data_IF_661743490798
#
_entry.id   IF_661743490798
#
_cell.length_a   1.000
_cell.length_b   1.000
_cell.length_c   1.000
_cell.angle_alpha   90.00
_cell.angle_beta   90.00
_cell.angle_gamma   90.00
#
_symmetry.space_group_name_H-M   'P 1'
#
loop_
_entity.id
_entity.type
_entity.pdbx_description
1 polymer ?
#
# COMPACT_ATOMS: atom_id res chain seq x y z
N UNK A 1 -32.36 -33.58 31.76
CA UNK A 1 -31.42 -33.18 32.82
C UNK A 1 -30.62 -32.41 32.11
N UNK A 2 -30.73 -31.18 32.50
CA UNK A 2 -29.31 -30.03 31.65
C UNK A 2 -28.49 -30.41 32.35
N UNK A 3 -27.07 -30.31 31.84
CA UNK A 3 -25.49 -30.22 32.35
C UNK A 3 -25.65 -28.80 33.10
N UNK A 4 -25.06 -29.15 34.30
CA UNK A 4 -24.45 -27.84 35.41
C UNK A 4 -23.50 -27.47 35.21
N UNK A 5 -22.79 -27.48 33.73
CA UNK A 5 -21.42 -26.72 33.60
C UNK A 5 -21.11 -26.42 32.16
N UNK A 6 -21.00 -25.16 31.41
CA UNK A 6 -20.56 -25.01 30.18
C UNK A 6 -18.94 -25.74 30.43
N UNK A 7 -18.60 -26.26 29.43
CA UNK A 7 -17.42 -26.48 29.54
C UNK A 7 -16.15 -25.03 29.75
N UNK A 8 -14.66 -25.57 30.21
CA UNK A 8 -13.86 -24.57 30.01
C UNK A 8 -13.83 -23.99 28.95
N UNK A 9 -13.55 -24.36 27.69
CA UNK A 9 -13.32 -24.33 26.34
C UNK A 9 -13.94 -22.90 26.25
N UNK A 10 -15.29 -22.80 26.40
CA UNK A 10 -16.30 -22.08 25.76
C UNK A 10 -16.26 -21.01 26.97
N UNK A 11 -15.58 -21.13 28.13
CA UNK A 11 -15.40 -19.80 29.15
C UNK A 11 -14.43 -18.89 28.39
N UNK A 12 -13.25 -19.76 27.64
CA UNK A 12 -11.90 -18.97 26.78
C UNK A 12 -13.01 -17.71 25.94
N UNK A 13 -13.82 -18.22 25.07
CA UNK A 13 -14.57 -17.38 24.38
C UNK A 13 -15.45 -16.84 25.29
N UNK A 14 -16.16 -16.45 25.50
CA UNK A 14 -17.64 -15.62 26.87
C UNK A 14 -16.38 -14.27 27.61
N UNK A 15 -15.30 -14.54 27.63
CA UNK A 15 -14.64 -14.03 28.98
C UNK A 15 -13.55 -12.73 28.11
N UNK A 16 -13.49 -12.73 26.60
CA UNK A 16 -13.03 -11.59 26.05
C UNK A 16 -13.79 -9.99 26.25
N UNK A 17 -15.35 -10.73 25.91
CA UNK A 17 -16.14 -9.82 25.92
C UNK A 17 -16.73 -8.81 27.45
N UNK A 18 -16.34 -9.53 28.64
CA UNK A 18 -16.46 -8.92 29.56
C UNK A 18 -15.37 -7.87 30.03
N UNK A 19 -16.20 -6.32 30.42
CA UNK A 19 -15.40 -5.28 30.40
C UNK A 19 -14.75 -5.48 32.03
N UNK A 20 -14.05 -4.97 31.90
CA UNK A 20 -12.45 -5.23 33.31
C UNK A 20 -13.61 -4.63 34.65
N UNK A 21 -14.03 -3.44 34.15
CA UNK A 21 -14.74 -2.95 35.47
C UNK A 21 -16.02 -3.98 36.54
N UNK A 22 -16.39 -4.54 35.33
CA UNK A 22 -17.71 -5.54 35.61
C UNK A 22 -16.81 -7.13 36.47
N UNK A 23 -15.67 -7.75 36.10
CA UNK A 23 -15.03 -8.41 36.23
C UNK A 23 -14.38 -8.60 37.15
N UNK A 24 -13.88 -7.17 38.06
CA UNK A 24 -12.69 -7.19 39.23
C UNK A 24 -13.40 -7.68 40.38
N UNK A 25 -14.85 -7.14 40.88
CA UNK A 25 -15.48 -7.65 42.27
C UNK A 25 -15.84 -9.22 42.65
N UNK A 26 -16.33 -9.74 41.70
CA UNK A 26 -17.02 -10.91 41.60
C UNK A 26 -16.28 -12.55 41.06
N UNK A 27 -15.59 -12.51 40.18
CA UNK A 27 -14.87 -13.06 39.50
C UNK A 27 -13.43 -13.62 40.30
N UNK A 28 -13.14 -12.92 40.96
CA UNK A 28 -11.61 -13.34 42.20
C UNK A 28 -12.24 -13.89 43.50
N UNK A 29 -13.50 -13.49 43.71
CA UNK A 29 -13.65 -14.32 44.68
C UNK A 29 -14.69 -15.89 44.83
N UNK A 30 -15.09 -15.86 43.54
CA UNK A 30 -15.87 -17.82 43.11
C UNK A 30 -15.33 -19.02 42.76
N UNK A 31 -13.82 -18.24 41.95
CA UNK A 31 -13.21 -19.87 41.85
C UNK A 31 -11.64 -19.61 41.44
N UNK A 32 -11.24 -20.41 42.13
CA UNK A 32 -9.81 -20.27 41.46
C UNK A 32 -9.47 -20.76 40.38
N UNK A 33 -9.84 -21.19 39.38
CA UNK A 33 -10.21 -21.17 38.16
C UNK A 33 -10.28 -20.37 37.17
N UNK A 34 -11.36 -19.14 37.59
CA UNK A 34 -11.40 -17.87 37.20
C UNK A 34 -10.15 -16.58 37.37
N UNK A 35 -9.90 -17.05 38.61
CA UNK A 35 -8.42 -15.94 39.22
C UNK A 35 -7.99 -15.98 38.24
N UNK A 36 -6.92 -17.96 37.84
CA UNK A 36 -5.83 -17.87 36.77
C UNK A 36 -6.38 -17.40 35.74
N UNK A 37 -7.16 -17.28 35.49
CA UNK A 37 -7.50 -16.92 33.86
C UNK A 37 -7.28 -15.66 33.42
N UNK A 38 -8.20 -14.91 34.80
CA UNK A 38 -7.86 -13.28 34.52
C UNK A 38 -7.14 -12.04 35.27
N UNK A 39 -6.24 -12.65 35.81
CA UNK A 39 -5.00 -12.19 36.67
C UNK A 39 -3.70 -11.90 35.69
N UNK A 40 -3.75 -12.56 34.91
CA UNK A 40 -2.36 -12.37 33.90
C UNK A 40 -3.01 -10.99 32.66
N UNK A 41 -4.39 -11.15 32.66
CA UNK A 41 -4.86 -10.00 31.95
C UNK A 41 -4.91 -8.73 32.95
N UNK A 42 -5.38 -8.68 33.75
CA UNK A 42 -5.82 -7.07 34.56
C UNK A 42 -3.84 -6.52 34.99
N UNK A 43 -3.19 -7.23 35.03
CA UNK A 43 -1.87 -7.06 34.70
C UNK A 43 -1.46 -6.37 34.12
N UNK A 44 -1.93 -6.88 32.49
CA UNK A 44 -1.56 -6.58 31.33
C UNK A 44 -2.58 -5.15 30.94
N UNK A 45 -3.71 -5.13 31.49
CA UNK A 45 -4.78 -3.88 31.20
C UNK A 45 -4.09 -2.67 32.43
N UNK A 46 -3.55 -3.21 33.53
CA UNK A 46 -2.89 -1.87 34.24
C UNK A 46 -1.67 -1.65 33.80
N UNK A 47 -0.94 -2.24 33.01
CA UNK A 47 0.53 -1.82 32.03
C UNK A 47 -0.29 -1.28 31.00
N UNK A 48 -1.11 -1.21 30.81
CA UNK A 48 -2.17 -0.60 29.54
C UNK A 48 -2.18 0.49 30.07
N UNK A 49 -2.74 0.55 31.23
CA UNK A 49 -3.51 2.06 31.40
C UNK A 49 -2.45 2.81 31.65
N UNK A 50 -1.60 2.42 32.55
CA UNK A 50 -0.25 3.02 33.07
C UNK A 50 0.53 3.76 31.89
N UNK A 51 0.53 3.35 30.67
CA UNK A 51 1.24 3.56 29.16
C UNK A 51 0.13 4.65 28.62
N UNK A 52 -1.26 4.23 28.99
CA UNK A 52 -2.19 5.85 28.85
C UNK A 52 -1.96 6.72 29.41
N UNK A 53 -1.92 6.56 30.91
CA UNK A 53 -1.29 7.80 31.72
C UNK A 53 -0.21 8.55 31.12
N UNK A 54 0.95 7.73 31.21
CA UNK A 54 2.43 8.47 30.58
C UNK A 54 2.43 8.98 28.88
N UNK A 55 1.08 8.62 28.50
CA UNK A 55 1.13 9.09 26.91
C UNK A 55 0.42 10.66 27.20
N UNK A 56 -0.69 10.17 28.22
CA UNK A 56 -1.46 11.75 28.64
C UNK A 56 -0.63 12.69 28.94
N UNK A 57 0.26 12.75 29.94
CA UNK A 57 1.61 13.32 30.48
C UNK A 57 2.44 13.90 29.17
N UNK A 58 2.94 13.08 28.28
CA UNK A 58 3.44 13.37 27.05
C UNK A 58 2.88 14.45 26.27
N UNK A 59 1.63 14.28 26.20
CA UNK A 59 0.20 15.16 25.42
C UNK A 59 0.91 16.39 26.03
N UNK A 60 0.39 16.20 27.25
CA UNK A 60 0.23 17.55 28.38
C UNK A 60 1.48 18.39 28.66
N UNK A 61 2.65 18.03 28.21
CA UNK A 61 4.07 18.23 28.37
C UNK A 61 4.32 18.88 26.87
N UNK A 62 3.61 18.22 25.58
CA UNK A 62 3.69 18.70 24.59
C UNK A 62 2.79 20.18 24.35
N UNK A 63 1.60 19.85 24.83
CA UNK A 63 0.58 20.78 24.87
C UNK A 63 1.16 22.33 25.88
N UNK A 64 2.33 22.34 26.95
CA UNK A 64 2.91 23.11 27.38
C UNK A 64 4.08 23.93 26.42
N UNK A 65 4.96 22.83 25.92
CA UNK A 65 5.64 23.27 24.83
C UNK A 65 5.57 24.31 23.86
N UNK A 66 3.96 23.68 23.44
CA UNK A 66 3.54 24.13 22.24
C UNK A 66 2.97 25.89 22.71
N UNK A 67 2.22 25.95 23.64
CA UNK A 67 1.99 27.46 24.37
C UNK A 67 3.06 28.26 25.11
N UNK A 68 4.31 27.47 25.25
CA UNK A 68 4.97 28.22 25.33
C UNK A 68 6.08 29.26 24.35
N UNK A 69 5.82 28.44 23.21
CA UNK A 69 6.55 28.36 21.57
C UNK A 69 5.49 29.47 21.00
N UNK A 70 4.21 29.55 21.63
CA UNK A 70 2.90 30.79 21.28
C UNK A 70 3.28 31.90 22.04
N UNK A 71 3.60 32.15 23.21
CA UNK A 71 4.22 33.22 24.02
C UNK A 71 5.10 33.66 23.77
N UNK A 72 5.88 32.82 22.87
CA UNK A 72 7.32 32.87 22.46
C UNK A 72 7.50 33.96 21.23
N UNK A 73 6.25 33.63 20.21
CA UNK A 73 6.41 34.16 19.21
C UNK A 73 5.11 35.82 19.49
N UNK A 74 4.61 35.97 20.84
CA UNK A 74 3.96 36.86 20.69
C UNK A 74 4.89 37.95 21.23
N UNK A 75 6.13 37.70 21.60
CA UNK A 75 7.21 38.43 22.35
C UNK A 75 7.93 38.98 21.00
N UNK A 76 8.11 37.86 20.01
CA UNK A 76 9.16 38.52 18.52
C UNK A 76 7.78 39.12 18.02
N UNK A 77 6.75 39.39 18.07
CA UNK A 77 5.72 40.30 17.01
C UNK A 77 6.12 41.24 17.35
N UNK A 78 6.51 41.88 18.38
CA UNK A 78 6.58 43.27 18.62
C UNK A 78 7.91 44.08 18.31
N UNK A 79 8.63 43.57 17.98
CA UNK A 79 10.07 43.57 17.43
C UNK A 79 10.28 43.40 16.26
N UNK A 80 9.51 43.00 15.05
CA UNK A 80 9.94 42.91 13.75
C UNK A 80 8.68 43.29 12.62
N UNK A 81 8.95 43.90 12.74
CA UNK A 81 8.02 44.73 11.48
C UNK A 81 8.83 45.54 9.91
N UNK A 82 9.26 44.38 9.79
CA UNK A 82 10.43 44.30 8.60
C UNK A 82 10.70 43.29 8.10
N UNK A 83 10.54 42.41 7.01
CA UNK A 83 11.46 41.77 6.28
C UNK A 83 10.42 40.31 6.15
N UNK A 84 9.37 40.15 5.48
CA UNK A 84 9.36 39.06 4.46
C UNK A 84 8.79 37.89 4.79
N UNK A 85 7.84 37.56 4.31
CA UNK A 85 7.16 36.19 3.99
C UNK A 85 8.20 35.07 2.78
N UNK A 86 8.97 33.96 3.65
CA UNK A 86 8.67 32.72 2.62
C UNK A 86 7.88 31.90 2.98
N UNK A 87 7.19 31.86 2.04
CA UNK A 87 6.58 30.08 1.48
C UNK A 87 8.04 28.83 1.58
N UNK A 88 7.34 28.03 2.08
CA UNK A 88 8.58 26.96 1.97
C UNK A 88 7.94 26.35 0.10
N UNK A 89 8.91 26.93 -0.55
CA UNK A 89 9.01 26.48 -1.82
C UNK A 89 9.73 25.08 -2.15
N UNK A 90 9.58 23.72 -2.66
CA UNK A 90 9.97 22.91 -2.39
C UNK A 90 11.26 23.42 -3.61
N UNK A 91 12.92 23.16 -2.84
CA UNK A 91 13.95 23.81 -3.48
C UNK A 91 14.32 22.57 -4.70
N UNK A 92 14.24 22.48 -5.37
CA UNK A 92 14.56 22.18 -6.86
C UNK A 92 16.13 21.41 -6.83
N UNK A 93 16.62 20.39 -6.52
CA UNK A 93 17.74 20.09 -6.56
C UNK A 93 18.85 21.24 -7.34
N UNK A 94 20.09 21.34 -6.92
CA UNK A 94 20.68 22.78 -7.75
C UNK A 94 21.27 21.72 -8.78
N UNK A 95 21.23 20.99 -9.44
CA UNK A 95 21.76 19.43 -10.81
C UNK A 95 20.84 18.57 -10.64
N UNK A 96 20.55 18.00 -11.60
CA UNK A 96 19.46 17.11 -11.91
C UNK A 96 20.37 16.00 -11.74
N UNK A 97 20.49 14.90 -11.42
CA UNK A 97 20.67 13.56 -11.44
C UNK A 97 20.64 13.08 -12.90
N UNK A 98 21.62 13.19 -13.66
CA UNK A 98 21.32 12.09 -14.81
C UNK A 98 22.21 11.27 -14.92
N UNK A 99 21.64 10.11 -14.71
CA UNK A 99 22.58 8.88 -15.04
C UNK A 99 21.34 7.84 -15.92
N UNK A 100 21.82 7.26 -17.45
CA UNK A 100 21.21 5.97 -17.61
C UNK A 100 21.60 5.02 -17.94
N UNK A 101 20.58 4.14 -17.40
CA UNK A 101 21.14 2.79 -17.31
C UNK A 101 20.32 1.71 -18.00
N UNK A 102 21.45 0.62 -18.57
CA UNK A 102 21.18 -0.22 -19.53
C UNK A 102 20.58 -1.50 -18.41
N UNK A 103 18.85 -1.29 -19.44
CA UNK A 103 18.15 -2.35 -19.11
C UNK A 103 18.44 -3.93 -18.21
N UNK A 104 18.01 -4.99 -17.14
CA UNK A 104 18.22 -6.12 -17.17
C UNK A 104 17.48 -6.99 -17.86
N UNK A 105 16.23 -6.83 -18.26
CA UNK A 105 15.19 -7.50 -19.52
C UNK A 105 15.50 -7.45 -20.26
N UNK A 106 16.69 -6.93 -21.40
CA UNK A 106 17.29 -6.77 -22.59
C UNK A 106 18.13 -7.83 -23.55
N UNK A 107 17.03 -8.13 -24.32
CA UNK A 107 18.26 -9.88 -25.24
C UNK A 107 19.36 -8.84 -25.77
N UNK A 108 20.22 -9.40 -25.32
CA UNK A 108 21.76 -9.27 -26.17
C UNK A 108 21.52 -8.54 -27.54
N UNK A 109 20.81 -8.86 -28.46
CA UNK A 109 20.74 -8.35 -29.68
C UNK A 109 19.32 -7.43 -30.14
N UNK A 110 18.73 -7.56 -29.11
CA UNK A 110 17.61 -6.35 -29.00
C UNK A 110 18.21 -4.88 -29.04
N UNK A 111 17.29 -3.69 -29.35
CA UNK A 111 17.46 -2.61 -28.82
C UNK A 111 17.56 -2.67 -27.15
N UNK A 112 18.72 -2.01 -26.89
CA UNK A 112 19.51 -2.04 -25.62
C UNK A 112 18.38 -0.61 -24.54
N UNK A 113 17.08 -1.13 -24.15
CA UNK A 113 16.19 -0.16 -23.36
C UNK A 113 17.48 0.56 -22.71
N UNK A 114 17.87 1.89 -22.61
CA UNK A 114 18.32 2.46 -21.70
C UNK A 114 17.45 3.33 -20.69
N UNK A 115 17.54 3.22 -19.41
CA UNK A 115 16.36 3.83 -18.55
C UNK A 115 17.01 4.67 -17.68
N UNK A 116 16.05 6.24 -18.29
CA UNK A 116 16.56 7.06 -17.12
C UNK A 116 16.37 7.13 -15.92
N UNK A 117 17.37 7.12 -14.93
CA UNK A 117 17.26 7.64 -13.41
C UNK A 117 16.89 8.60 -12.95
N UNK A 118 16.14 9.17 -12.01
CA UNK A 118 16.09 10.20 -11.79
C UNK A 118 15.82 10.45 -10.04
N UNK A 119 16.13 11.46 -10.04
CA UNK A 119 16.92 12.02 -8.43
C UNK A 119 15.70 11.69 -7.54
N UNK A 120 14.47 11.16 -8.02
CA UNK A 120 13.60 11.46 -6.94
C UNK A 120 13.33 9.62 -6.50
N UNK A 121 13.85 8.64 -7.57
CA UNK A 121 14.29 7.00 -7.14
C UNK A 121 15.21 6.99 -6.79
N UNK A 122 16.70 7.68 -6.56
CA UNK A 122 17.34 7.64 -5.79
C UNK A 122 17.27 8.11 -4.13
N UNK A 123 16.45 9.28 -4.76
CA UNK A 123 16.25 9.43 -2.51
C UNK A 123 15.17 9.00 -2.28
N UNK A 124 14.39 8.01 -2.85
CA UNK A 124 13.33 7.12 -2.41
C UNK A 124 14.06 5.41 -2.01
N UNK A 125 15.13 5.47 -2.95
CA UNK A 125 15.58 4.18 -2.38
C UNK A 125 16.60 4.25 -1.22
N UNK A 126 17.53 5.37 -0.88
CA UNK A 126 18.02 5.57 -0.12
C UNK A 126 17.20 5.48 1.29
N UNK A 127 15.89 6.33 1.38
CA UNK A 127 15.13 6.35 2.37
C UNK A 127 14.36 4.74 2.25
N UNK A 128 13.13 4.73 3.17
CA UNK A 128 12.42 3.67 2.86
C UNK A 128 11.63 3.17 2.15
N UNK A 129 11.59 1.88 1.72
CA UNK A 129 12.04 0.54 2.48
C UNK A 129 13.32 0.25 1.81
N UNK A 130 13.90 1.03 1.28
CA UNK A 130 15.02 -0.17 0.37
C UNK A 130 16.19 -0.02 1.29
N UNK A 131 16.51 1.10 1.99
CA UNK A 131 17.80 2.06 2.37
C UNK A 131 18.93 1.64 1.74
N UNK A 132 19.14 1.44 0.68
CA UNK A 132 20.26 1.02 -0.08
C UNK A 132 21.49 2.18 0.12
N UNK A 133 22.80 1.28 0.31
CA UNK A 133 23.76 1.35 0.19
C UNK A 133 24.71 1.79 -0.94
N UNK A 134 25.19 2.59 -1.38
CA UNK A 134 26.24 3.00 -2.49
C UNK A 134 26.33 1.21 -3.10
N UNK A 135 27.23 -0.14 -2.38
CA UNK A 135 27.32 -1.38 -2.76
C UNK A 135 26.02 -1.68 -3.58
N UNK A 136 24.56 -0.88 -3.14
CA UNK A 136 23.62 -1.87 -3.66
C UNK A 136 23.00 -1.13 -5.14
N UNK A 137 23.41 -0.19 -4.98
CA UNK A 137 23.46 1.12 -6.25
C UNK A 137 24.29 0.72 -7.62
N UNK A 138 25.65 0.43 -7.25
CA UNK A 138 26.79 -0.03 -7.91
C UNK A 138 26.01 -1.66 -8.90
N UNK A 139 25.34 -2.61 -7.70
CA UNK A 139 24.53 -3.65 -8.42
C UNK A 139 23.72 -3.04 -9.55
N UNK A 140 22.80 -1.90 -8.85
CA UNK A 140 21.76 -1.78 -9.67
C UNK A 140 22.09 -1.04 -10.90
N UNK A 141 23.01 -0.30 -10.76
CA UNK A 141 23.23 0.47 -12.28
C UNK A 141 24.79 -0.37 -13.79
N UNK A 142 24.60 -1.38 -12.83
CA UNK A 142 25.37 -2.53 -13.43
C UNK A 142 27.08 -2.44 -13.86
N UNK A 143 27.46 -1.34 -12.35
CA UNK A 143 28.68 -1.01 -12.50
C UNK A 143 29.58 -2.21 -11.80
N UNK A 144 30.46 -1.75 -11.83
CA UNK A 144 31.92 -3.23 -11.30
C UNK A 144 32.04 -2.45 -9.88
N UNK A 145 32.14 -3.12 -8.65
CA UNK A 145 32.30 -2.61 -7.79
C UNK A 145 34.34 -2.36 -7.29
N UNK A 146 34.38 -1.33 -7.60
CA UNK A 146 35.72 -0.72 -7.37
C UNK A 146 35.45 0.29 -6.61
N UNK A 147 36.70 0.90 -5.95
CA UNK A 147 37.47 1.75 -5.16
C UNK A 147 36.85 3.46 -6.02
N UNK A 148 36.97 3.83 -7.27
CA UNK A 148 36.96 4.39 -8.16
C UNK A 148 35.25 4.67 -8.07
N UNK A 149 34.78 3.75 -9.05
CA UNK A 149 33.17 3.67 -8.89
C UNK A 149 32.86 3.95 -7.58
N UNK A 150 32.39 3.46 -6.46
CA UNK A 150 31.75 4.03 -5.62
C UNK A 150 32.24 5.36 -5.13
N UNK A 151 33.43 5.59 -5.24
CA UNK A 151 33.94 7.26 -4.81
C UNK A 151 32.73 8.09 -6.03
N UNK A 152 33.22 7.87 -7.13
CA UNK A 152 32.83 8.74 -8.27
C UNK A 152 30.82 8.83 -8.48
N UNK A 153 30.16 7.88 -7.99
CA UNK A 153 28.64 7.36 -7.57
C UNK A 153 28.75 7.81 -6.06
N UNK A 154 29.04 8.25 -5.03
CA UNK A 154 28.83 8.96 -3.92
C UNK A 154 29.06 10.52 -4.53
N UNK A 155 29.75 10.88 -4.89
CA UNK A 155 30.26 12.18 -5.23
C UNK A 155 29.07 12.73 -6.42
N UNK A 156 28.40 11.91 -6.66
CA UNK A 156 27.41 12.20 -8.12
C UNK A 156 26.19 12.36 -7.12
N UNK A 157 26.01 11.53 -6.12
CA UNK A 157 24.38 11.38 -5.54
C UNK A 157 24.82 12.53 -4.01
N UNK A 158 25.91 12.48 -3.94
CA UNK A 158 26.40 14.17 -3.07
C UNK A 158 26.08 15.62 -3.57
N UNK A 159 26.35 15.10 -4.92
CA UNK A 159 26.25 16.54 -5.80
C UNK A 159 24.89 17.17 -5.83
N UNK A 160 23.83 15.96 -6.13
CA UNK A 160 22.61 16.13 -5.92
C UNK A 160 21.74 16.25 -4.50
N UNK A 161 22.58 16.34 -3.53
CA UNK A 161 22.39 17.15 -2.28
C UNK A 161 21.54 15.67 -1.47
N UNK A 162 21.83 14.44 -1.73
CA UNK A 162 20.89 13.09 -1.29
C UNK A 162 22.15 12.58 -0.53
N UNK A 163 21.62 12.71 1.09
CA UNK A 163 22.75 12.53 2.33
C UNK A 163 22.74 10.72 2.15
N UNK A 164 23.42 9.91 1.73
CA UNK A 164 23.63 8.55 2.36
C UNK A 164 23.98 8.09 3.64
N UNK A 165 23.46 7.76 4.17
CA UNK A 165 23.50 7.36 5.59
C UNK A 165 24.44 6.04 5.95
N UNK A 166 25.60 5.82 6.12
CA UNK A 166 26.67 4.90 5.98
C UNK A 166 26.83 3.83 6.54
N UNK A 167 25.56 3.67 7.74
CA UNK A 167 25.23 2.82 8.98
C UNK A 167 23.56 2.59 8.83
N UNK A 168 23.21 2.22 8.13
CA UNK A 168 21.91 1.38 8.16
C UNK A 168 21.31 -0.04 8.14
N UNK A 169 21.01 -0.67 8.93
CA UNK A 169 20.96 -2.05 8.82
C UNK A 169 19.75 -2.21 7.84
N UNK A 170 19.93 -3.23 6.78
CA UNK A 170 18.59 -3.35 5.36
C UNK A 170 17.66 -3.91 6.67
N UNK A 171 16.56 -3.30 6.46
CA UNK A 171 15.40 -3.79 7.50
C UNK A 171 14.20 -3.98 6.66
N UNK A 172 14.23 -4.15 4.30
CA UNK A 172 13.48 -4.62 4.30
C UNK A 172 13.51 -6.14 3.43
N UNK A 173 12.55 -6.69 3.07
CA UNK A 173 12.33 -8.20 2.15
C UNK A 173 13.11 -8.02 1.03
N UNK A 174 14.11 -8.15 0.70
CA UNK A 174 14.47 -8.39 -0.59
C UNK A 174 13.48 -9.39 -2.12
N UNK A 175 12.80 -8.56 -2.22
CA UNK A 175 12.13 -8.78 -3.72
C UNK A 175 13.08 -8.41 -5.08
N UNK A 176 11.92 -9.01 -5.89
CA UNK A 176 13.17 -8.85 -7.22
C UNK A 176 12.53 -7.51 -7.82
N UNK A 177 11.81 -7.49 -7.00
CA UNK A 177 11.32 -5.32 -7.63
C UNK A 177 12.60 -4.31 -6.85
N UNK A 178 13.17 -4.70 -5.97
CA UNK A 178 14.57 -4.14 -5.42
C UNK A 178 15.24 -4.10 -6.45
N UNK A 179 15.35 -5.23 -7.48
CA UNK A 179 16.80 -4.85 -8.48
C UNK A 179 16.02 -4.12 -9.36
N UNK A 180 14.50 -3.62 -10.13
CA UNK A 180 14.56 -3.30 -11.07
C UNK A 180 14.13 -2.02 -10.91
N UNK A 181 15.23 -1.03 -12.19
CA UNK A 181 14.58 0.25 -11.86
C UNK A 181 13.18 0.78 -12.20
N UNK A 182 12.96 1.82 -11.63
CA UNK A 182 11.33 2.02 -11.72
C UNK A 182 10.45 2.35 -13.18
N UNK A 183 11.44 2.45 -13.94
CA UNK A 183 10.89 3.08 -15.51
C UNK A 183 10.86 1.45 -15.75
N UNK A 184 11.89 0.16 -15.31
CA UNK A 184 11.71 -0.87 -15.85
C UNK A 184 10.33 -1.55 -15.18
N UNK A 185 10.25 -1.01 -13.57
CA UNK A 185 9.41 -1.99 -13.36
C UNK A 185 7.30 -1.18 -13.51
N UNK A 186 7.80 0.00 -14.07
CA UNK A 186 6.65 0.22 -14.83
C UNK A 186 6.43 -0.27 -16.72
N UNK A 187 7.30 -0.19 -16.83
CA UNK A 187 7.65 -0.55 -18.61
C UNK A 187 6.61 -2.37 -18.28
N UNK A 188 7.36 -2.95 -16.91
CA UNK A 188 6.87 -4.24 -16.97
C UNK A 188 5.01 -4.24 -16.91
N UNK A 189 5.05 -3.53 -16.00
CA UNK A 189 3.05 -3.15 -15.64
C UNK A 189 2.28 -3.30 -16.84
N UNK A 190 3.06 -2.03 -17.95
CA UNK A 190 2.62 -1.57 -18.94
C UNK A 190 2.21 -3.19 -20.06
N UNK A 191 3.20 -3.93 -20.29
CA UNK A 191 3.57 -4.94 -20.79
C UNK A 191 2.71 -5.96 -20.28
N UNK A 192 2.68 -6.24 -18.62
CA UNK A 192 1.40 -7.05 -18.63
C UNK A 192 0.15 -6.62 -18.81
N UNK A 193 -0.10 -5.24 -18.39
CA UNK A 193 -1.86 -5.14 -18.93
C UNK A 193 -1.97 -5.20 -20.47
N UNK A 194 -1.47 -5.46 -21.47
CA UNK A 194 -1.37 -5.64 -22.90
C UNK A 194 -1.41 -7.04 -23.19
N UNK A 195 -0.76 -8.16 -21.99
CA UNK A 195 -1.14 -9.16 -22.10
C UNK A 195 -2.56 -9.80 -21.64
N UNK A 196 -2.57 -9.18 -20.64
CA UNK A 196 -3.78 -9.35 -20.05
C UNK A 196 -5.12 -9.24 -20.89
N UNK A 197 -5.38 -7.58 -21.64
CA UNK A 197 -6.05 -7.53 -22.67
C UNK A 197 -6.04 -8.33 -23.81
N UNK A 198 -4.83 -8.96 -24.68
CA UNK A 198 -4.78 -9.97 -25.35
C UNK A 198 -5.08 -11.07 -25.47
N UNK A 199 -4.86 -11.77 -24.32
CA UNK A 199 -4.46 -12.70 -24.09
C UNK A 199 -5.21 -13.54 -22.81
N UNK A 200 -5.58 -13.00 -21.79
CA UNK A 200 -7.05 -13.54 -20.88
C UNK A 200 -7.95 -13.87 -21.28
N UNK A 201 -8.32 -15.12 -20.75
CA UNK A 201 -9.35 -15.92 -21.20
C UNK A 201 -10.37 -15.42 -20.57
N UNK A 202 -11.08 -14.02 -21.04
CA UNK A 202 -12.57 -13.75 -20.22
C UNK A 202 -13.84 -14.16 -20.77
N UNK A 203 -13.91 -15.04 -22.46
CA UNK A 203 -14.93 -15.54 -22.98
C UNK A 203 -15.24 -16.98 -22.76
N UNK A 204 -14.09 -17.48 -22.62
CA UNK A 204 -13.83 -19.10 -22.09
C UNK A 204 -14.51 -19.32 -20.52
N UNK A 205 -14.33 -18.18 -19.65
CA UNK A 205 -14.31 -18.32 -18.74
C UNK A 205 -15.31 -17.48 -18.09
N UNK A 206 -16.20 -17.06 -18.50
CA UNK A 206 -17.96 -16.49 -18.61
C UNK A 206 -18.54 -17.27 -19.22
N UNK A 207 -18.42 -18.19 -19.95
CA UNK A 207 -18.83 -19.35 -20.89
C UNK A 207 -18.97 -20.39 -19.35
N UNK A 208 -18.10 -20.89 -18.95
CA UNK A 208 -17.97 -21.74 -17.87
C UNK A 208 -18.88 -21.30 -16.77
N UNK A 209 -18.73 -20.39 -16.27
CA UNK A 209 -19.59 -19.61 -15.12
C UNK A 209 -20.96 -19.25 -15.26
N UNK A 210 -21.30 -19.22 -16.88
CA UNK A 210 -22.77 -19.32 -17.41
C UNK A 210 -23.43 -20.18 -17.64
N UNK A 211 -23.03 -21.07 -17.86
CA UNK A 211 -23.41 -22.32 -18.81
C UNK A 211 -24.01 -23.45 -17.70
N UNK A 212 -23.74 -23.31 -16.78
CA UNK A 212 -23.90 -24.25 -15.20
C UNK A 212 -23.58 -25.70 -15.60
N UNK A 213 -22.77 -25.90 -16.07
CA UNK A 213 -22.46 -27.11 -17.14
C UNK A 213 -21.15 -27.56 -16.25
N UNK A 214 -20.84 -26.34 -15.54
CA UNK A 214 -19.18 -27.08 -14.21
C UNK A 214 -19.63 -28.34 -13.81
N UNK A 215 -19.72 -29.38 -13.87
CA UNK A 215 -19.70 -30.57 -13.41
C UNK A 215 -19.19 -31.20 -12.43
N UNK A 216 -19.90 -31.25 -11.04
CA UNK A 216 -19.81 -31.99 -10.16
C UNK A 216 -21.02 -31.27 -8.58
N UNK A 217 -22.02 -32.20 -8.55
CA UNK A 217 -22.59 -32.68 -7.64
C UNK A 217 -23.38 -30.98 -6.50
N UNK A 218 -23.02 -29.98 -6.84
CA UNK A 218 -23.24 -28.72 -6.26
C UNK A 218 -24.39 -28.13 -7.78
N UNK A 219 -25.94 -27.91 -8.05
CA UNK A 219 -26.61 -27.40 -8.42
C UNK A 219 -26.47 -26.18 -7.65
N UNK A 220 -25.37 -25.24 -8.18
CA UNK A 220 -24.94 -24.02 -7.97
C UNK A 220 -26.20 -22.90 -9.29
N UNK A 221 -27.28 -22.51 -8.52
CA UNK A 221 -27.74 -21.28 -9.11
C UNK A 221 -26.48 -20.63 -9.94
N UNK A 222 -27.29 -20.31 -11.23
CA UNK A 222 -26.60 -19.37 -12.22
C UNK A 222 -26.57 -18.01 -11.60
N UNK A 223 -25.41 -16.89 -11.52
CA UNK A 223 -25.69 -15.84 -10.77
C UNK A 223 -26.72 -14.81 -11.77
N UNK A 224 -27.29 -14.13 -10.60
CA UNK A 224 -28.77 -13.31 -11.53
C UNK A 224 -27.52 -11.99 -11.22
N UNK A 225 -28.44 -10.89 -12.53
CA UNK A 225 -28.17 -9.67 -13.42
C UNK A 225 -27.91 -8.84 -11.75
N UNK A 226 -28.74 -9.00 -10.71
CA UNK A 226 -28.45 -7.76 -9.71
C UNK A 226 -26.77 -8.27 -8.86
N UNK A 227 -26.42 -9.53 -8.59
CA UNK A 227 -25.83 -10.10 -7.86
C UNK A 227 -24.46 -9.54 -8.88
N UNK A 228 -24.30 -9.91 -10.43
CA UNK A 228 -23.33 -9.55 -10.88
C UNK A 228 -22.99 -7.93 -11.02
N UNK A 229 -24.24 -6.93 -11.03
CA UNK A 229 -24.03 -6.05 -11.33
C UNK A 229 -23.75 -5.00 -10.24
N UNK A 230 -24.00 -6.24 -8.46
CA UNK A 230 -23.13 -5.39 -7.69
C UNK A 230 -22.10 -5.57 -7.29
N UNK A 231 -21.02 -6.89 -7.85
CA UNK A 231 -19.82 -7.39 -8.04
C UNK A 231 -19.19 -6.39 -8.95
N UNK A 232 -19.37 -5.67 -10.34
CA UNK A 232 -19.15 -4.78 -10.89
C UNK A 232 -18.63 -3.33 -10.37
N UNK A 233 -19.91 -2.73 -9.39
CA UNK A 233 -20.28 -1.53 -8.76
C UNK A 233 -19.20 -2.26 -7.47
N UNK A 234 -18.64 -3.01 -6.99
CA UNK A 234 -17.71 -3.01 -5.99
C UNK A 234 -16.56 -2.97 -6.86
N UNK A 235 -16.13 -3.44 -7.88
CA UNK A 235 -15.09 -3.38 -8.67
C UNK A 235 -14.72 -2.38 -8.69
N UNK A 236 -15.75 -1.21 -9.59
CA UNK A 236 -15.28 0.34 -10.04
C UNK A 236 -15.03 0.96 -8.93
N UNK A 237 -15.65 0.87 -7.44
CA UNK A 237 -15.05 1.72 -6.70
C UNK A 237 -13.73 1.57 -6.01
N UNK A 238 -13.85 -0.08 -5.95
CA UNK A 238 -11.82 -0.29 -6.06
C UNK A 238 -10.68 0.51 -6.84
N UNK A 239 -11.42 0.58 -8.31
CA UNK A 239 -10.68 1.00 -9.72
C UNK A 239 -10.59 2.71 -8.75
N UNK A 240 -11.67 3.17 -8.92
CA UNK A 240 -11.75 4.63 -8.23
C UNK A 240 -11.09 5.01 -7.09
N UNK A 241 -10.72 4.53 -5.65
CA UNK A 241 -9.05 4.03 -5.15
C UNK A 241 -7.79 4.29 -5.55
N UNK A 242 -7.68 3.30 -6.54
CA UNK A 242 -6.30 3.69 -7.24
C UNK A 242 -6.33 4.46 -8.19
N UNK A 243 -7.47 4.93 -8.92
CA UNK A 243 -7.24 6.63 -9.81
C UNK A 243 -6.90 7.74 -8.58
N UNK A 244 -7.31 7.72 -7.59
CA UNK A 244 -7.27 8.56 -6.37
C UNK A 244 -5.94 8.65 -5.80
N UNK A 245 -4.89 7.98 -6.42
CA UNK A 245 -3.62 7.81 -5.52
C UNK A 245 -2.77 8.54 -6.30
N UNK A 246 -1.74 9.28 -5.32
CA UNK A 246 -1.37 10.49 -5.00
C UNK A 246 0.03 9.75 -5.26
N UNK A 247 0.61 9.13 -4.82
CA UNK A 247 2.06 8.22 -4.67
C UNK A 247 2.79 9.16 -5.27
N UNK A 248 4.13 9.54 -4.93
CA UNK A 248 4.94 10.18 -5.97
C UNK A 248 5.62 9.03 -6.47
N UNK A 249 4.88 9.40 -8.50
CA UNK A 249 5.67 8.21 -9.62
C UNK A 249 6.73 9.01 -9.98
N UNK A 250 8.02 8.54 -10.50
CA UNK A 250 8.95 8.79 -11.89
C UNK A 250 8.25 9.36 -12.38
N UNK A 251 8.86 10.99 -12.62
CA UNK A 251 8.35 11.90 -13.77
C UNK A 251 8.48 11.42 -15.52
N UNK A 252 8.90 10.31 -15.38
CA UNK A 252 9.08 9.85 -16.56
C UNK A 252 7.77 8.92 -17.38
N UNK A 253 6.29 9.81 -15.90
CA UNK A 253 5.34 8.94 -16.81
C UNK A 253 4.28 9.65 -16.14
N UNK A 254 4.03 10.52 -17.36
CA UNK A 254 2.35 11.52 -17.18
C UNK A 254 1.87 10.55 -17.66
N UNK A 255 1.16 9.86 -16.81
CA UNK A 255 -0.03 8.98 -17.41
C UNK A 255 -1.04 10.34 -17.78
N UNK A 256 -2.02 10.00 -18.66
CA UNK A 256 -2.70 10.90 -19.09
C UNK A 256 -3.71 11.80 -18.15
N UNK A 257 -3.52 12.40 -17.62
CA UNK A 257 -4.15 13.53 -16.30
C UNK A 257 -5.21 13.34 -17.02
N UNK A 258 -6.34 12.06 -17.14
CA UNK A 258 -7.71 12.54 -16.76
C UNK A 258 -8.25 12.76 -15.67
N UNK A 259 -8.76 14.47 -15.85
CA UNK A 259 -9.26 15.02 -15.00
C UNK A 259 -10.77 14.69 -14.67
N UNK A 260 -10.86 13.60 -13.73
CA UNK A 260 -11.85 13.04 -13.23
C UNK A 260 -11.93 13.55 -12.10
N UNK A 261 -12.82 13.58 -11.46
CA UNK A 261 -12.94 14.41 -9.68
C UNK A 261 -12.52 13.09 -8.82
N UNK A 262 -11.34 13.41 -8.47
CA UNK A 262 -10.25 12.75 -7.50
C UNK A 262 -11.40 12.11 -6.17
N UNK A 263 -11.35 11.10 -6.00
CA UNK A 263 -12.13 10.28 -4.54
C UNK A 263 -11.15 11.11 -3.57
N UNK A 264 -11.47 11.92 -2.45
CA UNK A 264 -11.06 11.89 -1.10
C UNK A 264 -10.58 10.66 -1.07
N UNK A 265 -9.36 10.22 -1.04
CA UNK A 265 -8.61 9.47 -0.12
C UNK A 265 -8.12 9.49 1.40
N UNK A 266 -8.34 8.85 2.42
CA UNK A 266 -8.11 9.13 4.06
C UNK A 266 -6.67 9.17 3.68
N UNK A 267 -6.17 9.64 4.78
CA UNK A 267 -4.23 9.78 5.20
C UNK A 267 -3.79 8.31 4.79
N UNK A 268 -4.47 7.34 5.96
CA UNK A 268 -4.14 6.15 5.89
C UNK A 268 -4.20 5.20 4.75
N UNK A 269 -4.86 5.32 4.01
CA UNK A 269 -5.29 4.49 2.44
C UNK A 269 -3.88 5.49 1.77
N UNK A 270 -3.88 6.51 1.51
CA UNK A 270 -2.86 7.27 0.66
C UNK A 270 -1.88 6.79 1.64
N UNK A 271 -1.21 6.68 2.69
CA UNK A 271 0.23 6.10 3.48
C UNK A 271 0.10 5.03 2.44
N UNK A 272 -0.82 3.93 2.44
CA UNK A 272 -0.67 2.66 2.57
C UNK A 272 -0.41 1.90 0.67
N UNK A 273 -0.84 3.37 -0.01
CA UNK A 273 -0.52 3.43 -1.65
C UNK A 273 0.64 3.46 -1.93
N UNK A 274 1.24 4.98 -1.17
CA UNK A 274 2.04 5.42 -1.46
C UNK A 274 3.74 4.43 -1.03
N UNK A 275 3.25 3.40 0.27
CA UNK A 275 4.08 2.26 0.56
C UNK A 275 4.36 1.14 -0.40
N UNK A 276 3.41 0.85 -1.11
CA UNK A 276 3.03 -0.14 -2.04
C UNK A 276 3.89 0.24 -3.32
N UNK A 277 3.12 1.46 -3.31
CA UNK A 277 3.76 1.78 -4.58
C UNK A 277 5.63 1.96 -4.24
N UNK A 278 6.15 2.59 -3.69
CA UNK A 278 7.44 2.57 -3.22
C UNK A 278 8.03 1.18 -3.17
N UNK A 279 7.40 0.22 -2.30
CA UNK A 279 7.61 -1.43 -2.53
C UNK A 279 8.16 -2.05 -3.84
N UNK A 280 7.09 -1.66 -4.47
CA UNK A 280 6.99 -2.65 -6.18
C UNK A 280 7.44 -1.39 -7.06
N UNK A 281 8.43 -0.61 -6.47
CA UNK A 281 8.70 0.72 -7.85
C UNK A 281 7.77 1.12 -8.99
N UNK A 282 6.55 1.12 -8.46
CA UNK A 282 5.41 1.63 -9.39
C UNK A 282 4.92 0.73 -10.17
N UNK A 283 5.04 -0.51 -10.08
CA UNK A 283 4.31 -1.59 -10.92
C UNK A 283 3.12 -1.99 -9.99
N UNK A 284 3.23 -2.13 -8.66
CA UNK A 284 1.98 -2.97 -8.18
C UNK A 284 1.00 -1.90 -8.85
N UNK A 285 1.02 -1.14 -8.39
CA UNK A 285 -0.64 -0.17 -8.81
C UNK A 285 -1.07 -0.19 -10.03
N UNK A 286 -0.39 -0.58 -11.19
CA UNK A 286 -0.84 -0.43 -12.79
C UNK A 286 -1.26 -1.55 -12.78
N UNK A 287 -0.08 -3.04 -12.44
CA UNK A 287 -0.66 -4.07 -12.23
C UNK A 287 -2.10 -4.27 -11.76
N UNK A 288 -2.56 -3.96 -10.67
CA UNK A 288 -3.41 -3.97 -9.89
C UNK A 288 -4.97 -3.48 -10.53
N UNK A 289 -4.24 -2.41 -11.02
CA UNK A 289 -5.45 -1.67 -12.16
C UNK A 289 -6.36 -2.62 -13.30
N UNK A 290 -4.88 -2.71 -13.42
CA UNK A 290 -5.17 -3.73 -15.18
C UNK A 290 -5.98 -4.88 -14.64
N UNK A 291 -5.58 -5.89 -13.40
CA UNK A 291 -6.42 -7.08 -12.67
C UNK A 291 -7.97 -7.10 -12.68
N UNK A 292 -8.18 -5.44 -12.18
CA UNK A 292 -9.43 -5.09 -11.91
C UNK A 292 -10.11 -4.56 -13.31
N UNK A 293 -9.63 -4.49 -14.38
CA UNK A 293 -9.95 -4.44 -15.15
C UNK A 293 -10.63 -5.42 -16.29
N UNK A 294 -9.36 -6.26 -15.80
CA UNK A 294 -9.60 -7.68 -16.52
C UNK A 294 -11.57 -8.05 -15.64
N UNK A 295 -11.03 -8.11 -14.73
CA UNK A 295 -12.10 -8.70 -13.61
C UNK A 295 -13.56 -7.80 -14.09
N UNK A 296 -13.79 -6.40 -14.06
CA UNK A 296 -14.91 -5.62 -14.76
C UNK A 296 -15.44 -6.43 -16.26
N UNK A 297 -14.60 -6.75 -16.74
CA UNK A 297 -14.90 -6.99 -18.61
C UNK A 297 -15.35 -8.69 -18.38
N UNK A 298 -14.69 -9.50 -17.50
CA UNK A 298 -15.32 -10.52 -17.11
C UNK A 298 -16.87 -10.28 -16.51
N UNK A 299 -17.18 -9.71 -15.65
CA UNK A 299 -18.48 -9.17 -14.85
C UNK A 299 -19.16 -9.17 -16.17
N UNK A 300 -18.98 -7.85 -17.06
CA UNK A 300 -19.88 -7.18 -17.85
C UNK A 300 -19.80 -8.64 -19.12
N UNK A 301 -18.61 -9.50 -18.93
CA UNK A 301 -19.73 -11.23 -20.38
C UNK A 301 -20.29 -11.88 -19.56
N UNK A 302 -20.65 -11.88 -18.45
CA UNK A 302 -20.96 -12.61 -17.67
C UNK A 302 -22.76 -11.97 -17.89
N UNK A 303 -22.97 -10.60 -17.51
CA UNK A 303 -24.23 -9.82 -17.88
C UNK A 303 -24.78 -10.38 -18.82
N UNK A 304 -23.92 -10.16 -19.82
CA UNK A 304 -24.46 -10.25 -21.43
C UNK A 304 -24.90 -11.57 -21.71
N UNK A 305 -24.51 -12.65 -20.83
CA UNK A 305 -24.60 -13.67 -21.22
C UNK A 305 -25.92 -14.54 -20.50
N UNK A 306 -25.99 -13.84 -19.36
CA UNK A 306 -27.26 -13.87 -18.30
C UNK A 306 -28.32 -13.19 -18.86
N UNK A 307 -28.37 -12.02 -19.68
CA UNK A 307 -29.86 -11.83 -20.24
C UNK A 307 -29.86 -12.07 -21.84
N UNK A 308 -29.16 -13.00 -22.42
CA UNK A 308 -29.20 -13.64 -23.73
C UNK A 308 -30.01 -15.41 -22.95
N UNK A 309 -29.90 -15.54 -22.04
CA UNK A 309 -31.01 -16.54 -21.57
C UNK A 309 -31.92 -16.87 -21.15
N UNK A 310 -32.31 -15.16 -20.49
CA UNK A 310 -33.97 -14.82 -19.89
C UNK A 310 -34.60 -14.64 -21.58
N UNK A 311 -33.92 -13.80 -22.97
CA UNK A 311 -34.94 -13.79 -23.43
C UNK A 311 -35.54 -14.99 -24.28
N UNK A 312 -34.61 -16.27 -24.41
CA UNK A 312 -34.83 -17.47 -24.88
C UNK A 312 -36.14 -18.41 -24.33
N UNK A 313 -35.96 -18.18 -22.90
CA UNK A 313 -37.18 -19.06 -22.08
C UNK A 313 -38.45 -17.89 -22.21
N UNK A 314 -38.07 -16.54 -22.08
CA UNK A 314 -40.02 -16.02 -22.93
C UNK A 314 -40.47 -16.24 -24.07
N UNK A 315 -39.80 -17.11 -25.15
CA UNK A 315 -39.84 -17.32 -26.40
C UNK A 315 -41.04 -18.52 -26.05
N UNK A 316 -40.76 -19.74 -24.98
CA UNK A 316 -41.55 -20.79 -25.59
C UNK A 316 -42.39 -21.22 -24.95
N UNK A 317 -42.98 -19.73 -24.07
CA UNK A 317 -44.52 -20.20 -23.47
C UNK A 317 -45.43 -19.14 -24.51
#
# INVERSE_FOLDING_TARGET
MAPKSLPPELLFEFVPFVRAEDAVPNAFSSCRLFHNLLLPRVDKWKEALLMDQSKDQQIAQLKAIIEELKAGKQKAVTDQQSQSSSTASAKSPSKPFKKEVKGRLTFENGCAATYPVSFGEVQRRVESPDRMKISDFLTLFHLRKTGSNSADLRKSIEESEIKIRTEQRQHSEDTCFTFLLEAEAVQLSQDFAKLCDRNYPIKPIANEMTSGESGGESGAKPYSMEELGTVRRFLAEVLDFQEADESPHTPHLQLPIIAVKKKQIGNKVGAGFNRFSLATHGFGGYAFTSVINVLIELVKECEKRTSSTTEGENAEE
#
